data_IF_224870521754
#
_entry.id   IF_224870521754
#
_cell.length_a   1.000
_cell.length_b   1.000
_cell.length_c   1.000
_cell.angle_alpha   90.00
_cell.angle_beta   90.00
_cell.angle_gamma   90.00
#
_symmetry.space_group_name_H-M   'P 1'
#
loop_
_entity.id
_entity.type
_entity.pdbx_description
1 polymer ?
#
# COMPACT_ATOMS: atom_id res chain seq x y z
N UNK A 1 3.70 -2.65 20.01
CA UNK A 1 3.09 -1.33 19.28
C UNK A 1 3.48 0.06 19.97
N UNK A 2 4.59 0.89 19.64
CA UNK A 2 4.54 2.53 20.61
C UNK A 2 3.66 2.76 20.37
N UNK A 3 2.96 3.55 20.71
CA UNK A 3 1.50 4.52 21.41
C UNK A 3 2.46 6.10 20.84
N UNK A 4 3.57 5.90 21.20
CA UNK A 4 3.89 7.44 20.93
C UNK A 4 4.71 7.51 19.65
N UNK A 5 5.35 6.39 18.76
CA UNK A 5 5.87 6.67 18.02
C UNK A 5 4.64 7.31 16.76
N UNK A 6 3.33 6.48 16.89
CA UNK A 6 2.22 7.05 16.02
C UNK A 6 1.67 7.87 16.14
N UNK A 7 2.36 9.02 16.85
CA UNK A 7 1.67 10.41 17.79
C UNK A 7 2.60 11.47 16.67
N UNK A 8 4.21 10.77 17.01
CA UNK A 8 5.43 12.01 16.97
C UNK A 8 5.58 11.63 15.43
N UNK A 9 5.35 10.41 14.78
CA UNK A 9 5.95 9.78 13.76
C UNK A 9 5.17 9.17 12.88
N UNK A 10 4.56 10.01 11.61
CA UNK A 10 3.37 9.72 11.13
C UNK A 10 3.47 9.01 9.61
N UNK A 11 4.97 8.98 9.29
CA UNK A 11 5.77 7.94 8.76
C UNK A 11 5.76 6.70 8.82
N UNK A 12 5.50 6.52 9.78
CA UNK A 12 6.30 5.21 10.70
C UNK A 12 4.96 4.17 10.14
N UNK A 13 3.96 4.57 10.07
CA UNK A 13 2.61 3.78 10.31
C UNK A 13 1.34 5.15 9.97
N UNK A 14 -0.21 4.15 10.11
CA UNK A 14 -1.04 4.79 9.86
C UNK A 14 -1.22 5.98 11.22
N UNK A 15 -1.61 6.55 11.20
CA UNK A 15 -2.12 8.06 12.25
C UNK A 15 -3.11 7.70 12.95
N UNK A 16 -3.50 8.26 14.36
CA UNK A 16 -4.54 8.01 15.25
C UNK A 16 -5.90 8.19 14.42
N UNK A 17 -6.09 9.17 13.64
CA UNK A 17 -7.21 9.64 12.85
C UNK A 17 -7.18 8.44 12.06
N UNK A 18 -6.85 8.13 11.23
CA UNK A 18 -7.10 7.07 10.56
C UNK A 18 -7.02 5.46 10.99
N UNK A 19 -6.49 5.65 11.94
CA UNK A 19 -7.19 3.72 13.12
C UNK A 19 -8.81 4.05 13.41
N UNK A 20 -9.00 5.23 13.83
CA UNK A 20 -10.45 5.92 14.52
C UNK A 20 -11.48 5.12 13.13
N UNK A 21 -10.91 6.04 12.00
CA UNK A 21 -11.61 6.21 10.92
C UNK A 21 -11.54 4.45 10.79
N UNK A 22 -10.93 3.91 10.22
CA UNK A 22 -10.75 1.98 10.15
C UNK A 22 -11.44 1.28 11.14
N UNK A 23 -11.39 1.79 12.46
CA UNK A 23 -12.22 0.61 13.56
C UNK A 23 -13.42 0.92 13.13
N UNK A 24 -14.36 2.51 12.83
CA UNK A 24 -15.30 2.81 12.54
C UNK A 24 -16.08 2.41 11.10
N UNK A 25 -15.31 2.76 9.93
CA UNK A 25 -15.99 2.46 8.93
C UNK A 25 -14.98 1.92 7.94
N UNK A 26 -13.98 0.96 8.24
CA UNK A 26 -13.30 0.44 7.21
C UNK A 26 -13.25 -1.21 7.01
N UNK A 27 -13.52 -2.10 6.13
CA UNK A 27 -13.73 -2.96 5.46
C UNK A 27 -12.44 -3.61 5.06
N UNK A 28 -11.82 -4.18 5.58
CA UNK A 28 -10.77 -5.39 5.33
C UNK A 28 -10.78 -5.78 4.03
N UNK A 29 -10.52 -5.51 2.59
CA UNK A 29 -10.18 -6.26 1.27
C UNK A 29 -9.38 -7.26 1.38
N UNK A 30 -7.88 -6.95 1.41
CA UNK A 30 -7.75 -7.71 1.52
C UNK A 30 -6.14 -7.38 2.15
N UNK A 31 -4.75 -7.67 1.98
CA UNK A 31 -3.19 -7.97 2.49
C UNK A 31 -3.07 -8.18 0.89
N UNK A 32 -1.58 -7.43 0.53
CA UNK A 32 -0.82 -7.49 -0.36
C UNK A 32 0.53 -8.51 -0.10
N UNK A 33 1.58 -8.82 -1.12
CA UNK A 33 2.76 -9.50 -0.71
C UNK A 33 3.54 -8.81 0.15
N UNK A 34 3.53 -7.49 0.47
CA UNK A 34 4.73 -6.76 1.28
C UNK A 34 3.73 -6.98 2.92
N UNK A 35 2.28 -6.97 3.08
CA UNK A 35 1.77 -7.02 4.09
C UNK A 35 0.58 -6.01 4.53
N UNK A 36 1.11 -4.47 3.11
CA UNK A 36 0.34 -3.34 3.36
C UNK A 36 -1.32 -4.31 3.27
N UNK A 37 -2.31 -3.51 3.97
CA UNK A 37 -3.69 -3.60 4.35
C UNK A 37 -4.63 -2.87 3.58
N UNK A 38 -5.59 -3.19 2.74
CA UNK A 38 -6.39 -2.60 2.34
C UNK A 38 -7.76 -2.51 2.89
N UNK A 39 -8.24 -1.48 3.25
CA UNK A 39 -9.56 -1.33 3.40
C UNK A 39 -10.70 -0.18 2.80
N UNK A 40 -11.84 -0.72 2.77
CA UNK A 40 -12.89 0.21 1.97
C UNK A 40 -14.24 0.14 2.97
N UNK A 41 -14.65 1.72 2.69
CA UNK A 41 -15.97 2.39 3.42
C UNK A 41 -17.12 1.94 2.89
N UNK A 42 -18.23 1.80 3.65
CA UNK A 42 -19.54 1.88 3.19
C UNK A 42 -20.03 2.51 2.16
N UNK A 43 -19.34 3.95 1.74
CA UNK A 43 -19.56 5.27 1.36
C UNK A 43 -18.19 4.89 -0.41
N UNK A 44 -18.00 3.47 -0.18
CA UNK A 44 -16.50 3.42 -1.42
C UNK A 44 -15.36 4.15 -1.13
N UNK A 45 -15.22 4.94 -0.24
CA UNK A 45 -13.79 5.68 0.09
C UNK A 45 -12.41 4.21 0.26
N UNK A 46 -11.38 4.49 -0.38
CA UNK A 46 -10.27 3.53 -0.34
C UNK A 46 -9.40 3.72 0.37
N UNK A 47 -8.56 3.19 1.49
CA UNK A 47 -6.97 3.74 2.07
C UNK A 47 -6.33 2.32 1.77
N UNK A 48 -5.21 2.89 2.11
CA UNK A 48 -4.25 1.23 2.48
C UNK A 48 -3.56 2.29 4.12
N UNK A 49 -3.43 0.66 4.76
CA UNK A 49 -2.28 1.03 6.27
C UNK A 49 -1.18 -0.37 5.71
N UNK A 50 0.26 1.08 5.83
CA UNK A 50 1.18 0.59 5.39
C UNK A 50 1.73 -0.91 6.74
N UNK A 51 2.44 -1.73 6.12
CA UNK A 51 2.96 -2.33 7.33
C UNK A 51 3.98 -2.35 8.08
N UNK A 52 5.29 -1.27 7.14
CA UNK A 52 6.32 -0.70 7.49
C UNK A 52 6.47 0.91 7.24
N UNK A 53 7.26 1.59 6.68
CA UNK A 53 7.44 3.14 6.68
C UNK A 53 6.30 2.92 5.06
N UNK A 54 5.36 4.77 5.53
CA UNK A 54 4.50 4.97 4.71
C UNK A 54 5.01 5.42 3.18
N UNK A 55 4.91 4.77 1.96
CA UNK A 55 6.05 5.23 0.91
C UNK A 55 4.37 4.72 -0.07
N UNK A 56 3.93 5.60 -0.62
CA UNK A 56 3.26 5.45 -1.84
C UNK A 56 3.59 4.62 -2.82
N UNK A 57 4.43 4.04 -3.21
CA UNK A 57 5.11 3.16 -3.97
C UNK A 57 5.55 1.72 -3.72
N UNK A 58 5.04 1.55 -3.00
CA UNK A 58 5.21 0.29 -1.59
C UNK A 58 4.03 -0.76 -2.30
N UNK A 59 2.84 0.05 -3.21
CA UNK A 59 2.18 -0.66 -3.68
C UNK A 59 2.11 -1.65 -4.62
N UNK A 60 1.71 -2.09 -5.01
CA UNK A 60 1.93 -2.90 -6.14
C UNK A 60 1.13 -2.75 -6.85
N UNK A 61 1.04 -3.04 -8.66
CA UNK A 61 0.23 -2.82 -9.46
C UNK A 61 -1.09 -2.75 -9.44
N UNK A 62 -1.72 -3.95 -9.03
CA UNK A 62 -2.79 -4.91 -8.54
C UNK A 62 -3.81 -4.26 -7.55
N UNK A 63 -3.11 -3.73 -6.39
CA UNK A 63 -3.61 -2.77 -5.35
C UNK A 63 -3.53 -1.30 -5.75
N UNK A 64 -2.72 -1.04 -6.71
CA UNK A 64 -2.68 0.10 -7.34
C UNK A 64 -4.00 0.57 -7.79
N UNK A 65 -4.04 -0.18 -9.11
CA UNK A 65 -5.05 -0.08 -10.11
C UNK A 65 -6.61 -0.15 -9.24
N UNK A 66 -6.77 -0.77 -7.90
CA UNK A 66 -7.92 -1.20 -7.21
C UNK A 66 -8.16 0.50 -5.79
N UNK A 67 -7.27 0.95 -5.51
CA UNK A 67 -6.84 1.89 -4.59
C UNK A 67 -7.83 3.17 -5.50
N UNK A 68 -6.73 3.67 -6.87
CA UNK A 68 -7.30 4.65 -7.70
C UNK A 68 -8.68 4.27 -8.64
N UNK A 69 -9.13 3.55 -7.87
CA UNK A 69 -10.70 3.40 -8.63
C UNK A 69 -10.77 2.80 -10.47
N UNK A 70 -9.30 2.59 -11.07
CA UNK A 70 -9.27 2.34 -12.35
C UNK A 70 -9.58 1.12 -12.61
N UNK A 71 -9.63 0.16 -11.87
CA UNK A 71 -10.41 -1.37 -12.18
C UNK A 71 -10.90 -1.50 -10.63
N UNK A 72 -12.02 -2.05 -10.22
CA UNK A 72 -13.07 -2.33 -9.41
C UNK A 72 -12.71 -3.89 -8.80
N UNK A 73 -12.26 -4.46 -9.88
CA UNK A 73 -12.30 -6.26 -9.92
C UNK A 73 -10.87 -6.43 -8.92
N UNK A 74 -10.51 -6.73 -7.91
CA UNK A 74 -9.34 -6.85 -6.86
C UNK A 74 -8.77 -8.06 -7.91
N UNK A 75 -7.74 -8.06 -8.63
CA UNK A 75 -7.28 -9.48 -9.59
C UNK A 75 -6.15 -10.55 -8.39
N UNK A 76 -7.03 -10.62 -7.08
CA UNK A 76 -6.30 -11.38 -6.41
C UNK A 76 -6.49 -12.70 -6.67
N UNK A 77 -7.15 -13.57 -7.62
CA UNK A 77 -7.09 -14.84 -7.95
C UNK A 77 -6.57 -15.33 -9.15
N UNK A 78 -6.34 -14.79 -10.56
CA UNK A 78 -6.32 -14.72 -11.83
C UNK A 78 -5.29 -14.00 -12.76
N UNK A 79 -4.51 -13.38 -12.25
CA UNK A 79 -3.37 -12.83 -13.15
C UNK A 79 -2.17 -13.89 -12.94
N UNK A 80 -2.22 -14.58 -14.80
CA UNK A 80 -1.06 -15.44 -15.09
C UNK A 80 0.17 -14.33 -15.13
N UNK A 81 1.33 -15.02 -14.18
CA UNK A 81 2.36 -14.09 -14.45
C UNK A 81 3.15 -14.76 -15.38
N UNK A 82 3.45 -13.53 -16.14
CA UNK A 82 4.62 -13.76 -16.99
C UNK A 82 5.70 -14.02 -17.04
N UNK A 83 6.92 -15.34 -17.58
CA UNK A 83 7.80 -15.28 -17.36
C UNK A 83 9.13 -13.94 -17.05
N UNK A 84 8.79 -13.07 -17.87
CA UNK A 84 9.60 -11.82 -18.00
C UNK A 84 8.93 -11.04 -16.83
N UNK A 85 7.52 -11.38 -16.24
CA UNK A 85 7.26 -10.28 -15.06
C UNK A 85 8.37 -10.18 -13.74
N UNK A 86 8.93 -8.97 -13.55
CA UNK A 86 9.52 -8.37 -12.21
C UNK A 86 8.35 -8.72 -11.47
N UNK A 87 9.25 -8.92 -9.98
CA UNK A 87 8.67 -8.36 -8.91
C UNK A 87 8.57 -7.23 -8.58
N UNK A 88 7.29 -6.80 -7.65
CA UNK A 88 7.47 -5.16 -7.11
C UNK A 88 8.72 -5.04 -6.81
N UNK A 89 9.16 -3.73 -6.70
CA UNK A 89 10.19 -2.79 -6.50
C UNK A 89 9.76 -1.67 -6.12
N UNK A 90 9.80 -1.14 -5.02
CA UNK A 90 9.41 0.41 -4.79
C UNK A 90 10.62 1.11 -5.19
N UNK A 91 10.34 2.69 -5.15
CA UNK A 91 10.73 4.05 -5.88
C UNK A 91 12.15 3.51 -4.67
N UNK A 92 13.58 3.77 -5.63
CA UNK A 92 14.43 3.68 -4.38
C UNK A 92 15.10 4.69 -4.86
N UNK A 93 14.75 6.02 -5.59
CA UNK A 93 15.19 7.19 -5.83
C UNK A 93 15.90 7.75 -4.47
N UNK A 94 16.81 8.66 -4.25
CA UNK A 94 17.56 9.39 -2.85
C UNK A 94 18.34 8.17 -2.40
N UNK A 95 18.19 6.87 -3.01
CA UNK A 95 19.12 5.87 -2.04
C UNK A 95 20.26 5.34 -2.80
N UNK A 96 21.12 4.79 -2.60
CA UNK A 96 22.16 3.45 -2.70
C UNK A 96 22.07 3.40 -4.43
N UNK A 97 20.80 2.10 -4.14
CA UNK A 97 20.05 1.62 -5.34
C UNK A 97 19.66 2.01 -6.10
N UNK A 98 19.37 3.29 -6.15
CA UNK A 98 18.87 4.38 -7.25
C UNK A 98 19.61 4.33 -8.68
N UNK A 99 18.57 4.05 -9.45
CA UNK A 99 18.93 4.07 -11.27
C UNK A 99 20.00 5.10 -11.21
N UNK A 100 21.06 4.79 -12.17
CA UNK A 100 22.06 5.76 -12.33
C UNK A 100 22.24 5.42 -13.98
N UNK A 101 21.96 6.38 -15.05
CA UNK A 101 21.73 6.26 -16.48
C UNK A 101 23.50 6.43 -16.32
N UNK A 102 23.68 5.55 -17.57
CA UNK A 102 25.44 5.64 -18.15
C UNK A 102 24.91 6.16 -19.16
N UNK A 103 25.58 7.45 -19.38
CA UNK A 103 25.96 8.01 -20.89
C UNK A 103 26.74 7.15 -21.95
#
# INVERSE_FOLDING_TARGET
MNLLKQIFTWWNRQTIGTMILTFFSGKLKGIDEFGNKYYESKSGRRWVIYKETVEASNIPPNWHNWIHFTNNKLSVASQKKHSWEKRHVSNLTGTNRAYRPKK
#
